data_IF_131026480183
#
_entry.id   IF_131026480183
#
_cell.length_a   1.000
_cell.length_b   1.000
_cell.length_c   1.000
_cell.angle_alpha   90.00
_cell.angle_beta   90.00
_cell.angle_gamma   90.00
#
_symmetry.space_group_name_H-M   'P 1'
#
loop_
_entity.id
_entity.type
_entity.pdbx_description
1 polymer ?
#
# COMPACT_ATOMS: atom_id res chain seq x y z
N UNK A 1 -52.60 -59.04 45.24
CA UNK A 1 -53.94 -57.71 45.29
C UNK A 1 -52.97 -56.67 45.88
N UNK A 2 -52.50 -55.80 44.75
CA UNK A 2 -51.87 -54.41 46.06
C UNK A 2 -51.72 -53.28 44.49
N UNK A 3 -52.75 -52.42 45.14
CA UNK A 3 -52.48 -50.91 44.19
C UNK A 3 -51.53 -50.41 45.20
N UNK A 4 -50.86 -49.73 44.04
CA UNK A 4 -50.28 -48.52 44.97
C UNK A 4 -50.05 -47.58 43.47
N UNK A 5 -50.98 -45.99 44.02
CA UNK A 5 -51.19 -44.43 43.41
C UNK A 5 -50.06 -44.23 42.89
N UNK A 6 -49.67 -43.41 41.83
CA UNK A 6 -48.83 -42.38 41.13
C UNK A 6 -49.65 -41.46 41.85
N UNK A 7 -48.87 -40.47 42.75
CA UNK A 7 -49.23 -39.18 43.01
C UNK A 7 -48.05 -38.41 41.79
N UNK A 8 -49.22 -37.45 41.35
CA UNK A 8 -48.78 -36.45 40.90
C UNK A 8 -48.35 -35.12 41.67
N UNK A 9 -46.83 -34.85 41.42
CA UNK A 9 -46.35 -33.20 42.43
C UNK A 9 -46.47 -31.90 41.42
N UNK A 10 -47.43 -30.54 41.95
CA UNK A 10 -47.15 -29.70 40.69
C UNK A 10 -45.43 -29.14 40.79
N UNK A 11 -45.29 -28.77 39.73
CA UNK A 11 -44.70 -27.70 39.06
C UNK A 11 -44.72 -26.28 39.60
N UNK A 12 -43.82 -25.59 40.46
CA UNK A 12 -44.26 -24.04 40.82
C UNK A 12 -43.68 -23.69 39.45
N UNK A 13 -43.93 -22.61 39.06
CA UNK A 13 -43.89 -21.44 38.16
C UNK A 13 -42.91 -20.53 38.35
N UNK A 14 -41.69 -20.69 38.84
CA UNK A 14 -40.68 -19.56 39.10
C UNK A 14 -40.40 -18.55 37.95
N UNK A 15 -40.99 -16.96 38.54
CA UNK A 15 -41.06 -15.87 38.06
C UNK A 15 -39.15 -15.78 37.09
N UNK A 16 -39.67 -15.66 35.83
CA UNK A 16 -38.45 -15.03 35.65
C UNK A 16 -37.85 -13.81 35.53
N UNK A 17 -37.26 -13.31 36.54
CA UNK A 17 -36.63 -11.34 36.57
C UNK A 17 -35.84 -11.37 35.40
N UNK A 18 -36.03 -10.83 34.47
CA UNK A 18 -35.06 -10.29 33.46
C UNK A 18 -34.53 -9.15 33.82
N UNK A 19 -33.53 -9.16 34.29
CA UNK A 19 -32.35 -7.99 34.84
C UNK A 19 -32.09 -7.44 33.30
N UNK A 20 -32.76 -5.98 32.91
CA UNK A 20 -32.50 -5.59 31.74
C UNK A 20 -30.83 -4.72 32.06
N UNK A 21 -30.34 -5.54 32.04
CA UNK A 21 -28.69 -4.89 31.64
C UNK A 21 -28.47 -4.56 30.26
N UNK A 22 -28.75 -3.31 30.19
CA UNK A 22 -27.72 -2.47 28.95
C UNK A 22 -26.26 -2.80 28.56
N UNK A 23 -25.95 -3.71 27.73
CA UNK A 23 -24.62 -3.99 27.46
C UNK A 23 -23.71 -2.43 26.77
N UNK A 24 -23.26 -1.95 28.00
CA UNK A 24 -22.63 -0.66 27.40
C UNK A 24 -21.80 -0.92 26.34
N UNK A 25 -21.90 -0.82 24.70
CA UNK A 25 -20.73 -1.28 23.81
C UNK A 25 -19.62 -0.33 24.37
N UNK A 26 -18.70 -0.91 24.50
CA UNK A 26 -17.23 -0.67 24.68
C UNK A 26 -16.73 -0.06 23.73
N UNK A 27 -16.54 1.13 24.01
CA UNK A 27 -16.11 1.79 23.13
C UNK A 27 -14.33 1.65 22.36
N UNK A 28 -14.41 1.44 21.72
CA UNK A 28 -13.28 1.00 20.62
C UNK A 28 -12.08 1.69 20.71
N UNK A 29 -11.16 2.27 22.14
CA UNK A 29 -10.13 3.45 21.65
C UNK A 29 -8.83 2.35 21.05
N UNK A 30 -8.53 3.70 20.22
CA UNK A 30 -7.21 3.18 19.47
C UNK A 30 -6.37 4.39 19.68
N UNK A 31 -4.70 4.40 19.76
CA UNK A 31 -3.81 5.21 20.02
C UNK A 31 -3.27 5.39 18.57
N UNK A 32 -2.46 6.36 18.25
CA UNK A 32 -2.01 6.77 17.19
C UNK A 32 -0.24 6.66 17.16
N UNK A 33 -0.07 6.05 16.56
CA UNK A 33 1.72 5.40 16.41
C UNK A 33 2.57 6.40 15.48
N UNK A 34 1.79 7.07 14.76
CA UNK A 34 2.75 7.95 13.92
C UNK A 34 4.08 8.87 14.31
N UNK A 35 4.79 8.60 14.26
CA UNK A 35 6.35 9.86 14.32
C UNK A 35 6.54 10.92 13.48
N UNK A 36 6.18 12.28 13.56
CA UNK A 36 6.04 12.97 14.95
C UNK A 36 4.64 13.07 15.07
N UNK A 37 3.80 13.27 13.62
CA UNK A 37 2.34 13.01 13.70
C UNK A 37 1.56 12.44 12.72
N UNK A 38 0.24 12.20 12.97
CA UNK A 38 -0.62 11.14 12.37
C UNK A 38 -1.42 12.38 11.50
N UNK A 39 -1.48 12.56 10.20
CA UNK A 39 -1.84 13.00 9.47
C UNK A 39 -4.22 12.90 9.25
N UNK A 40 -4.93 13.72 9.62
CA UNK A 40 -6.35 13.85 9.69
C UNK A 40 -6.36 14.43 8.78
N UNK A 41 -7.74 13.41 7.59
CA UNK A 41 -7.66 13.70 6.30
C UNK A 41 -9.25 13.92 6.51
N UNK A 42 -9.48 14.84 5.28
CA UNK A 42 -11.07 15.04 4.76
C UNK A 42 -11.35 13.21 4.41
N UNK A 43 -12.41 13.39 3.20
CA UNK A 43 -12.57 11.93 2.79
C UNK A 43 -12.24 12.05 1.12
N UNK A 44 -11.60 12.98 0.57
CA UNK A 44 -11.50 13.43 -0.48
C UNK A 44 -9.49 13.54 -0.13
N UNK A 45 -8.99 13.21 0.78
CA UNK A 45 -7.47 13.13 1.29
C UNK A 45 -6.99 14.35 1.58
N UNK A 46 -7.85 15.59 1.86
CA UNK A 46 -6.72 16.83 2.07
C UNK A 46 -7.01 16.68 3.54
N UNK A 47 -5.69 17.16 3.92
CA UNK A 47 -5.63 17.43 5.46
C UNK A 47 -5.62 18.37 5.94
N UNK A 48 -6.45 18.20 7.19
CA UNK A 48 -6.76 19.52 8.34
C UNK A 48 -5.90 19.53 9.29
N UNK A 49 -5.65 18.90 9.79
CA UNK A 49 -4.94 18.38 11.03
C UNK A 49 -4.11 17.00 11.19
N UNK A 50 -3.44 17.28 12.44
CA UNK A 50 -2.61 16.50 12.68
C UNK A 50 -2.69 16.23 14.51
N UNK A 51 -2.21 14.49 14.58
CA UNK A 51 -2.61 14.29 15.72
C UNK A 51 -0.88 13.72 16.08
N UNK A 52 -0.70 13.96 17.23
CA UNK A 52 0.82 13.39 17.83
C UNK A 52 0.63 12.19 18.13
N UNK A 53 1.81 10.86 18.17
CA UNK A 53 1.69 9.81 18.76
C UNK A 53 1.24 9.91 20.20
N UNK A 54 0.53 8.70 20.25
CA UNK A 54 0.04 8.18 21.53
C UNK A 54 -1.00 8.99 21.99
N UNK A 55 -1.74 9.71 20.57
CA UNK A 55 -3.16 10.48 20.55
C UNK A 55 -4.42 9.31 20.56
N UNK A 56 -5.25 9.53 21.77
CA UNK A 56 -6.39 8.75 21.62
C UNK A 56 -7.68 9.05 20.65
N UNK A 57 -7.85 7.96 19.85
CA UNK A 57 -9.18 8.10 18.41
C UNK A 57 -10.16 7.54 18.47
N UNK A 58 -11.17 7.39 18.14
CA UNK A 58 -12.61 6.37 18.51
C UNK A 58 -12.75 6.06 16.96
N UNK A 59 -12.59 4.68 16.09
CA UNK A 59 -13.15 4.42 14.81
C UNK A 59 -14.59 4.41 14.77
N UNK A 60 -15.03 5.10 14.04
CA UNK A 60 -16.67 5.24 14.04
C UNK A 60 -17.01 4.82 12.07
N UNK A 61 -16.08 4.42 12.01
CA UNK A 61 -16.44 3.61 10.05
C UNK A 61 -15.09 3.35 9.45
N UNK A 62 -15.38 2.97 8.21
CA UNK A 62 -14.52 2.81 7.71
C UNK A 62 -14.50 3.14 5.92
N UNK A 63 -13.54 3.28 5.07
CA UNK A 63 -13.63 3.81 4.07
C UNK A 63 -13.24 2.86 3.14
N UNK A 64 -14.13 2.62 2.10
CA UNK A 64 -14.11 1.17 0.98
C UNK A 64 -13.02 1.39 0.39
N UNK A 65 -12.01 1.90 0.46
CA UNK A 65 -10.55 1.48 -0.17
C UNK A 65 -9.89 0.46 1.11
N UNK A 66 -10.42 0.37 2.01
CA UNK A 66 -10.30 -0.53 2.97
C UNK A 66 -8.98 -0.36 3.72
N UNK A 67 -8.06 0.37 3.73
CA UNK A 67 -7.15 1.42 4.41
C UNK A 67 -7.08 2.40 5.12
N UNK A 68 -8.05 3.22 4.99
CA UNK A 68 -8.71 4.20 5.98
C UNK A 68 -9.94 4.19 6.78
N UNK A 69 -9.90 4.68 8.35
CA UNK A 69 -11.13 4.48 8.88
C UNK A 69 -11.29 6.16 9.48
N UNK A 70 -12.80 6.00 9.62
CA UNK A 70 -13.15 6.99 10.08
C UNK A 70 -13.47 7.00 11.57
N UNK A 71 -12.43 8.44 12.30
CA UNK A 71 -12.30 8.49 13.10
C UNK A 71 -12.98 9.44 14.04
N UNK A 72 -13.18 9.07 15.40
CA UNK A 72 -13.72 10.50 16.60
C UNK A 72 -12.68 11.08 16.76
N UNK A 73 -12.25 12.30 17.06
CA UNK A 73 -11.52 12.98 17.83
C UNK A 73 -11.74 13.20 19.24
N UNK A 74 -11.81 12.91 19.78
CA UNK A 74 -12.30 13.22 21.44
C UNK A 74 -11.14 14.28 22.10
N UNK A 75 -9.85 13.97 22.21
CA UNK A 75 -8.77 15.32 22.72
C UNK A 75 -7.78 15.77 21.95
N UNK A 76 -8.48 16.40 20.40
CA UNK A 76 -8.02 17.05 19.75
C UNK A 76 -8.47 18.71 19.54
N UNK A 77 -8.14 19.13 20.32
CA UNK A 77 -8.59 20.67 20.45
C UNK A 77 -8.71 21.06 18.93
N UNK A 78 -7.22 21.23 18.46
CA UNK A 78 -7.20 22.10 17.42
C UNK A 78 -7.56 21.55 15.69
N UNK A 79 -8.50 20.40 16.36
CA UNK A 79 -9.24 19.51 14.86
C UNK A 79 -10.06 20.17 14.66
N UNK A 80 -10.12 20.62 13.92
CA UNK A 80 -12.11 21.18 13.57
C UNK A 80 -12.26 20.61 11.54
N UNK A 81 -13.27 19.66 11.61
CA UNK A 81 -14.11 18.98 12.16
C UNK A 81 -13.54 17.70 13.00
N UNK A 82 -14.21 17.61 14.02
CA UNK A 82 -13.83 16.55 15.19
C UNK A 82 -14.07 15.11 14.80
N UNK A 83 -14.27 15.12 13.65
CA UNK A 83 -14.44 13.60 13.05
C UNK A 83 -12.99 13.80 11.66
N UNK A 84 -12.46 12.49 11.27
CA UNK A 84 -11.75 12.63 9.79
C UNK A 84 -11.26 11.04 9.92
N UNK A 85 -10.26 11.07 8.82
CA UNK A 85 -9.94 10.13 8.15
C UNK A 85 -8.47 10.02 8.43
N UNK A 86 -8.16 8.66 8.60
CA UNK A 86 -6.97 8.00 9.20
C UNK A 86 -6.20 6.74 8.47
N UNK A 87 -5.34 6.34 8.32
CA UNK A 87 -4.73 5.06 7.65
C UNK A 87 -4.64 4.50 9.02
N UNK A 88 -4.76 2.90 9.01
CA UNK A 88 -4.80 2.21 9.86
C UNK A 88 -3.74 1.27 10.57
N UNK A 89 -2.73 1.58 9.43
CA UNK A 89 -1.53 1.11 9.46
C UNK A 89 -1.05 2.13 10.83
N UNK A 90 -1.37 3.41 11.14
CA UNK A 90 -0.92 4.19 12.56
C UNK A 90 -1.65 3.90 13.71
N UNK A 91 -2.55 3.11 13.76
CA UNK A 91 -3.32 3.05 14.81
C UNK A 91 -2.88 1.61 15.41
N UNK A 92 -3.00 1.53 16.81
CA UNK A 92 -2.72 0.63 17.52
C UNK A 92 -3.92 0.32 18.33
N UNK A 93 -4.51 -0.81 19.19
CA UNK A 93 -4.98 -1.01 20.21
C UNK A 93 -4.69 -0.46 21.42
N UNK A 94 -5.84 0.11 22.07
CA UNK A 94 -5.31 0.49 23.85
C UNK A 94 -5.52 -0.24 24.45
N UNK A 95 -6.99 -1.55 24.14
CA UNK A 95 -6.83 -2.94 24.63
C UNK A 95 -5.86 -3.93 24.73
N UNK A 96 -5.58 -4.49 26.24
CA UNK A 96 -4.60 -4.92 26.33
C UNK A 96 -5.55 -6.78 25.88
N UNK A 97 -4.47 -7.28 25.27
CA UNK A 97 -4.30 -9.27 25.07
C UNK A 97 -4.85 -9.47 26.45
N UNK A 98 -4.77 -10.78 25.99
CA UNK A 98 -4.39 -12.15 27.37
C UNK A 98 -3.35 -11.61 28.11
N UNK A 99 -2.38 -11.45 28.02
CA UNK A 99 -1.65 -11.47 28.93
C UNK A 99 -1.05 -9.69 29.41
N UNK A 100 -2.28 -9.08 29.16
CA UNK A 100 -1.66 -7.40 29.53
C UNK A 100 -0.82 -6.92 28.48
N UNK A 101 -0.55 -7.03 27.30
CA UNK A 101 0.31 -6.30 26.05
C UNK A 101 -0.84 -6.21 24.86
N UNK A 102 -0.07 -4.82 24.46
CA UNK A 102 -0.72 -4.23 23.62
C UNK A 102 -0.88 -5.62 22.62
N UNK A 103 -1.61 -6.27 21.24
CA UNK A 103 -1.95 -7.02 20.03
C UNK A 103 -1.90 -6.21 19.21
N UNK A 104 -1.36 -6.63 18.19
CA UNK A 104 -1.49 -5.90 17.21
C UNK A 104 -1.20 -7.49 16.18
N UNK A 105 -1.27 -7.16 14.77
CA UNK A 105 -1.02 -8.09 13.58
C UNK A 105 -0.82 -7.76 12.45
N UNK A 106 -0.14 -8.32 11.50
CA UNK A 106 0.85 -8.40 10.46
C UNK A 106 0.28 -8.20 9.06
N UNK A 107 0.16 -7.11 8.96
CA UNK A 107 -0.37 -6.13 7.53
C UNK A 107 0.12 -6.67 5.91
N UNK A 108 1.23 -7.69 6.15
CA UNK A 108 2.01 -8.05 5.00
C UNK A 108 2.29 -9.64 4.92
N UNK A 109 2.62 -10.02 3.76
CA UNK A 109 2.73 -11.98 3.80
C UNK A 109 3.73 -11.88 3.82
N UNK A 110 4.89 -11.37 4.32
CA UNK A 110 6.00 -11.18 5.17
C UNK A 110 6.98 -10.56 5.77
N UNK A 111 7.52 -10.78 6.92
CA UNK A 111 7.09 -9.46 8.12
C UNK A 111 9.01 -10.32 8.56
N UNK A 112 9.45 -9.73 8.56
CA UNK A 112 10.98 -10.15 9.05
C UNK A 112 11.07 -10.12 10.87
N UNK A 113 10.89 -11.73 11.30
CA UNK A 113 11.22 -11.42 13.40
C UNK A 113 12.86 -11.53 13.28
N UNK A 114 13.39 -10.53 14.03
CA UNK A 114 15.29 -10.37 14.37
C UNK A 114 15.86 -10.35 15.70
N UNK A 115 16.36 -10.73 16.21
CA UNK A 115 17.44 -10.54 17.56
C UNK A 115 17.45 -9.21 17.86
N UNK A 116 17.42 -8.19 17.11
CA UNK A 116 17.71 -6.91 17.32
C UNK A 116 17.14 -5.83 16.22
N UNK A 117 17.31 -4.58 16.28
CA UNK A 117 16.17 -3.67 15.68
C UNK A 117 16.63 -3.08 14.71
N UNK A 118 17.45 -3.58 13.88
CA UNK A 118 18.22 -3.94 12.91
C UNK A 118 18.44 -4.36 11.42
N UNK A 119 18.07 -3.86 10.51
CA UNK A 119 18.15 -4.56 8.77
C UNK A 119 19.33 -5.34 8.47
N UNK A 120 20.08 -6.53 9.23
CA UNK A 120 21.24 -7.25 9.03
C UNK A 120 21.23 -8.46 8.92
N UNK A 121 21.48 -9.37 7.97
CA UNK A 121 21.35 -10.58 7.83
C UNK A 121 21.31 -11.75 8.92
N UNK A 122 22.57 -11.09 9.73
CA UNK A 122 22.52 -11.90 11.08
C UNK A 122 21.60 -11.62 12.17
N UNK A 123 20.84 -10.62 12.19
CA UNK A 123 19.63 -10.42 12.76
C UNK A 123 18.70 -11.36 12.58
N UNK A 124 18.32 -11.80 11.04
CA UNK A 124 16.64 -12.58 10.79
C UNK A 124 16.50 -13.86 11.57
N UNK A 125 15.78 -14.02 11.97
CA UNK A 125 15.46 -15.56 12.44
C UNK A 125 14.16 -16.35 11.68
N UNK A 126 13.18 -15.49 11.62
CA UNK A 126 11.72 -16.14 11.07
C UNK A 126 11.24 -14.98 10.15
N UNK A 127 10.44 -15.59 9.13
CA UNK A 127 9.25 -14.44 8.66
C UNK A 127 8.12 -14.96 9.35
N UNK A 128 7.19 -13.87 9.78
CA UNK A 128 5.74 -13.98 10.37
C UNK A 128 4.95 -13.85 8.81
N UNK A 129 3.92 -14.29 8.61
CA UNK A 129 2.91 -14.56 7.59
C UNK A 129 1.76 -12.97 8.03
N UNK A 130 0.71 -12.49 6.94
CA UNK A 130 -0.23 -11.69 7.19
C UNK A 130 -0.84 -12.25 8.45
N UNK A 131 -1.51 -11.75 9.16
CA UNK A 131 -2.69 -12.01 10.02
C UNK A 131 -1.78 -12.53 11.05
N UNK A 132 -0.62 -13.35 11.37
CA UNK A 132 0.26 -13.47 12.53
C UNK A 132 0.06 -12.65 13.73
N UNK A 133 -0.28 -12.61 14.90
CA UNK A 133 -0.93 -12.08 16.13
C UNK A 133 0.30 -12.41 16.97
N UNK A 134 1.26 -10.78 17.62
CA UNK A 134 1.57 -10.12 18.02
C UNK A 134 1.78 -9.41 19.40
N UNK A 135 1.88 -9.93 20.42
CA UNK A 135 2.28 -8.76 21.77
C UNK A 135 3.01 -7.89 21.88
N UNK A 136 2.80 -6.60 21.78
CA UNK A 136 3.98 -5.51 22.21
C UNK A 136 4.92 -5.55 22.92
N UNK A 137 6.17 -5.85 23.16
CA UNK A 137 6.55 -5.82 24.57
C UNK A 137 7.53 -4.20 25.30
N UNK A 138 7.95 -4.14 23.87
CA UNK A 138 9.15 -3.01 24.33
C UNK A 138 8.87 -1.98 22.90
N UNK A 139 8.32 -0.45 22.98
CA UNK A 139 8.37 0.50 22.11
C UNK A 139 9.51 1.60 22.43
N UNK A 140 10.61 1.00 21.92
CA UNK A 140 12.23 1.95 22.09
C UNK A 140 12.03 3.34 21.41
N UNK A 141 12.47 4.21 22.94
CA UNK A 141 12.41 5.90 22.68
C UNK A 141 13.93 6.16 22.35
N UNK A 142 13.82 7.16 21.54
CA UNK A 142 15.05 7.79 20.76
C UNK A 142 15.55 7.33 19.19
N UNK A 143 16.32 8.18 18.55
CA UNK A 143 16.15 8.87 16.78
C UNK A 143 16.52 7.19 16.27
N UNK A 144 17.42 6.41 16.97
CA UNK A 144 18.05 5.24 15.94
C UNK A 144 17.07 3.84 15.86
N UNK A 145 15.95 4.11 16.82
CA UNK A 145 15.02 3.10 16.73
C UNK A 145 13.45 2.91 16.46
N UNK A 146 13.15 4.76 15.89
CA UNK A 146 11.89 4.79 15.80
C UNK A 146 10.42 4.20 15.46
N UNK A 147 11.05 3.23 14.59
CA UNK A 147 10.00 2.15 13.61
C UNK A 147 9.97 0.69 13.89
N UNK A 148 10.85 0.38 15.32
CA UNK A 148 11.09 -0.95 15.81
C UNK A 148 9.84 -1.66 16.75
N UNK A 149 9.66 -2.50 17.19
CA UNK A 149 8.84 -2.83 18.45
C UNK A 149 9.60 -4.16 18.59
N UNK A 150 9.70 -4.46 19.96
CA UNK A 150 9.91 -5.75 20.20
C UNK A 150 8.32 -6.14 20.50
N UNK A 151 8.49 -7.49 20.26
CA UNK A 151 6.86 -8.57 20.17
C UNK A 151 7.30 -9.71 20.78
N UNK A 152 6.77 -10.52 20.85
CA UNK A 152 6.16 -11.90 21.38
C UNK A 152 4.99 -12.43 20.36
N UNK A 153 4.94 -13.55 20.04
CA UNK A 153 4.43 -14.15 19.16
C UNK A 153 3.07 -14.65 19.90
N UNK A 154 2.12 -14.26 19.82
CA UNK A 154 0.74 -14.88 20.34
C UNK A 154 0.25 -16.41 20.42
N UNK A 155 0.95 -17.04 19.09
CA UNK A 155 0.49 -18.48 18.77
C UNK A 155 2.44 -18.54 18.35
N UNK A 156 2.99 -19.57 19.04
CA UNK A 156 4.30 -20.16 18.55
C UNK A 156 4.36 -20.71 16.89
N UNK A 157 5.18 -20.32 16.53
CA UNK A 157 5.83 -20.90 14.72
C UNK A 157 7.01 -21.49 15.14
N UNK A 158 6.51 -23.03 14.39
CA UNK A 158 7.47 -23.91 14.27
C UNK A 158 9.15 -23.49 13.65
N UNK A 159 10.03 -23.13 14.11
CA UNK A 159 11.36 -22.69 13.59
C UNK A 159 11.31 -21.56 14.15
N UNK A 160 10.74 -20.58 14.89
CA UNK A 160 10.64 -19.27 14.83
C UNK A 160 10.97 -18.70 16.17
N UNK A 161 11.54 -18.04 16.83
CA UNK A 161 11.78 -18.04 17.93
C UNK A 161 10.45 -16.88 18.76
N UNK A 162 10.16 -17.28 20.06
CA UNK A 162 8.77 -16.53 20.60
C UNK A 162 8.96 -15.04 20.46
N UNK A 163 10.34 -14.46 20.75
CA UNK A 163 10.23 -13.22 21.20
C UNK A 163 10.99 -12.71 19.88
N UNK A 164 11.12 -11.21 19.29
CA UNK A 164 11.79 -10.16 18.42
C UNK A 164 11.72 -9.08 18.33
N UNK A 165 12.52 -8.37 17.12
CA UNK A 165 12.16 -7.43 16.88
C UNK A 165 11.16 -7.41 15.44
N UNK A 166 10.28 -6.62 14.82
CA UNK A 166 9.52 -6.44 13.76
C UNK A 166 9.26 -4.90 13.72
N UNK A 167 9.74 -4.23 12.21
CA UNK A 167 9.17 -3.30 11.86
C UNK A 167 7.84 -2.69 12.04
N UNK A 168 7.40 -1.76 12.78
CA UNK A 168 5.90 -1.34 13.52
C UNK A 168 5.26 -1.14 12.10
N UNK A 169 5.79 -0.35 11.01
CA UNK A 169 5.62 0.26 10.12
C UNK A 169 4.58 -1.33 8.80
N UNK A 170 4.14 -2.35 9.22
CA UNK A 170 3.81 -3.63 9.19
C UNK A 170 2.68 -4.53 9.88
N UNK A 171 2.74 -3.24 10.87
CA UNK A 171 1.61 -4.37 12.25
C UNK A 171 0.11 -3.11 12.10
N UNK A 172 -0.62 -3.75 11.97
CA UNK A 172 -1.96 -2.92 12.46
C UNK A 172 -2.47 -3.18 13.62
N UNK A 173 -3.73 -3.15 14.35
CA UNK A 173 -4.46 -3.15 15.53
C UNK A 173 -4.98 -5.00 14.84
N UNK A 174 -5.39 -5.57 15.99
CA UNK A 174 -5.65 -6.90 15.79
C UNK A 174 -6.99 -6.77 15.98
N UNK A 175 -7.68 -5.92 15.83
CA UNK A 175 -9.01 -5.59 15.75
C UNK A 175 -9.92 -5.44 14.27
N UNK A 176 -10.97 -6.44 14.49
CA UNK A 176 -12.22 -6.05 13.09
C UNK A 176 -12.41 -5.00 12.65
N UNK A 177 -11.51 -4.16 12.59
CA UNK A 177 -12.18 -2.26 11.41
C UNK A 177 -12.96 -3.08 10.31
N UNK A 178 -12.78 -3.65 9.69
CA UNK A 178 -13.49 -4.12 8.65
C UNK A 178 -15.00 -4.86 9.40
N UNK A 179 -15.79 -4.88 10.00
CA UNK A 179 -16.71 -4.51 10.55
C UNK A 179 -17.78 -3.64 10.51
N UNK A 180 -16.64 -2.41 11.06
CA UNK A 180 -17.12 -0.87 10.93
C UNK A 180 -17.93 -0.39 9.77
N UNK A 181 -19.09 0.10 10.15
CA UNK A 181 -19.94 0.49 9.00
C UNK A 181 -19.04 1.46 7.88
N UNK A 182 -19.23 1.38 7.16
CA UNK A 182 -18.69 2.09 5.47
C UNK A 182 -19.56 3.44 5.49
N UNK A 183 -18.76 4.16 5.49
CA UNK A 183 -18.83 5.95 5.33
C UNK A 183 -18.85 6.29 3.90
N UNK A 184 -19.91 6.69 3.31
CA UNK A 184 -19.70 7.23 1.78
C UNK A 184 -20.24 9.08 1.64
N UNK A 185 -19.56 10.10 0.85
CA UNK A 185 -20.25 11.18 1.34
C UNK A 185 -21.67 11.26 -0.15
N UNK A 186 -22.76 11.55 0.16
CA UNK A 186 -23.79 11.90 -1.02
C UNK A 186 -22.71 13.26 -1.57
N UNK A 187 -23.72 13.35 -2.98
CA UNK A 187 -23.05 14.19 -3.84
C UNK A 187 -23.56 15.65 -3.61
N UNK A 188 -23.59 15.89 -2.18
CA UNK A 188 -23.74 16.91 -1.25
C UNK A 188 -22.74 17.69 -0.55
N UNK A 189 -22.33 16.13 0.04
CA UNK A 189 -21.01 16.63 1.13
C UNK A 189 -21.23 15.85 2.19
N UNK A 190 -22.43 15.15 2.16
CA UNK A 190 -23.44 14.67 3.41
C UNK A 190 -22.82 13.69 3.80
N UNK A 191 -22.14 13.40 4.91
CA UNK A 191 -21.58 11.86 5.67
C UNK A 191 -22.68 11.27 6.00
N UNK A 192 -23.56 10.20 5.59
CA UNK A 192 -24.33 9.23 5.66
C UNK A 192 -23.45 7.96 6.58
N UNK A 193 -24.02 7.66 7.95
CA UNK A 193 -23.79 6.43 8.19
C UNK A 193 -24.71 5.47 7.53
N UNK A 194 -24.35 4.50 7.15
CA UNK A 194 -25.42 3.44 6.66
C UNK A 194 -25.69 2.65 6.87
N UNK A 195 -26.66 2.76 8.28
CA UNK A 195 -26.78 1.86 9.27
C UNK A 195 -27.74 0.49 8.75
N UNK A 196 -28.62 1.08 7.68
CA UNK A 196 -30.34 -0.15 6.84
C UNK A 196 -29.26 -0.20 5.70
N UNK A 197 -28.36 -0.44 4.82
CA UNK A 197 -27.90 -1.33 3.56
C UNK A 197 -28.72 -2.53 3.63
N UNK A 198 -29.83 -3.09 4.42
CA UNK A 198 -30.58 -4.23 3.60
C UNK A 198 -31.42 -3.41 2.76
N UNK A 199 -31.36 -4.55 1.51
CA UNK A 199 -32.26 -3.63 0.09
C UNK A 199 -33.63 -3.47 0.27
N UNK A 200 -33.78 -1.83 -0.01
CA UNK A 200 -35.48 -1.55 -0.03
C UNK A 200 -35.29 -1.85 -1.60
N UNK A 201 -36.06 -2.15 -2.57
CA UNK A 201 -36.09 -2.64 -3.69
C UNK A 201 -36.44 -1.20 -4.41
N UNK A 202 -35.29 -0.61 -4.74
CA UNK A 202 -35.54 0.70 -5.12
C UNK A 202 -34.84 1.34 -6.58
N UNK A 203 -34.45 0.57 -7.41
CA UNK A 203 -34.08 0.91 -8.78
C UNK A 203 -32.99 1.96 -9.14
N UNK A 204 -31.45 1.25 -9.29
CA UNK A 204 -30.45 1.23 -9.66
C UNK A 204 -29.23 0.82 -9.19
N UNK A 205 -28.93 -0.22 -9.79
CA UNK A 205 -27.50 -1.57 -9.82
C UNK A 205 -26.52 -1.53 -8.42
N UNK A 206 -27.03 -2.22 -7.65
CA UNK A 206 -25.91 -2.66 -6.85
C UNK A 206 -25.83 -4.33 -7.49
N UNK A 207 -25.88 -4.93 -8.70
CA UNK A 207 -25.41 -6.20 -9.44
C UNK A 207 -24.03 -5.92 -10.33
N UNK A 208 -23.61 -4.34 -9.85
CA UNK A 208 -22.50 -4.16 -10.58
C UNK A 208 -21.10 -4.26 -9.80
N UNK A 209 -21.04 -3.92 -8.62
CA UNK A 209 -20.26 -3.75 -7.78
C UNK A 209 -19.71 -4.96 -6.73
N UNK A 210 -20.60 -5.97 -6.79
CA UNK A 210 -20.55 -7.46 -6.26
C UNK A 210 -19.75 -8.04 -7.38
N UNK A 211 -20.67 -8.29 -8.75
CA UNK A 211 -20.04 -8.96 -10.23
C UNK A 211 -18.68 -8.29 -10.15
N UNK A 212 -18.72 -7.30 -10.24
CA UNK A 212 -17.18 -6.38 -10.06
C UNK A 212 -15.95 -7.30 -9.39
N UNK A 213 -16.33 -7.37 -7.87
CA UNK A 213 -15.46 -8.12 -7.32
C UNK A 213 -15.37 -9.25 -7.23
N UNK A 214 -16.58 -9.91 -7.49
CA UNK A 214 -16.66 -11.57 -8.69
C UNK A 214 -15.68 -11.48 -9.71
N UNK A 215 -16.11 -10.93 -10.81
CA UNK A 215 -15.02 -10.29 -11.76
C UNK A 215 -13.28 -10.59 -11.49
N UNK A 216 -13.12 -9.36 -10.15
CA UNK A 216 -11.77 -9.19 -10.01
C UNK A 216 -11.58 -10.46 -9.56
N UNK A 217 -11.76 -11.30 -8.62
CA UNK A 217 -11.38 -12.45 -7.94
C UNK A 217 -11.19 -14.08 -9.43
N UNK A 218 -12.43 -13.57 -9.89
CA UNK A 218 -12.40 -14.50 -11.60
C UNK A 218 -11.39 -14.43 -12.28
N UNK A 219 -10.55 -13.00 -12.29
CA UNK A 219 -9.89 -12.94 -13.09
C UNK A 219 -8.25 -13.31 -12.24
N UNK A 220 -8.53 -12.71 -11.20
CA UNK A 220 -7.35 -13.06 -10.16
C UNK A 220 -6.97 -15.19 -10.71
N UNK A 221 -7.96 -15.44 -9.96
CA UNK A 221 -8.30 -16.96 -10.49
C UNK A 221 -7.84 -17.49 -11.46
N UNK A 222 -8.55 -17.11 -12.95
CA UNK A 222 -8.34 -17.04 -14.34
C UNK A 222 -6.52 -16.66 -14.91
N UNK A 223 -6.01 -15.79 -14.33
CA UNK A 223 -4.49 -15.40 -14.51
C UNK A 223 -3.82 -16.37 -13.59
N UNK A 224 -4.11 -16.81 -12.32
CA UNK A 224 -3.29 -18.16 -11.50
C UNK A 224 -3.57 -19.23 -12.24
N UNK A 225 -4.43 -19.99 -13.05
CA UNK A 225 -4.64 -20.71 -13.78
C UNK A 225 -3.79 -20.96 -15.02
N UNK A 226 -4.15 -19.85 -15.50
CA UNK A 226 -2.84 -19.30 -16.72
C UNK A 226 -1.38 -18.94 -16.86
N UNK A 227 -1.10 -19.19 -15.09
CA UNK A 227 0.38 -18.64 -15.01
C UNK A 227 0.54 -17.36 -15.30
N UNK A 228 -0.51 -16.42 -15.81
CA UNK A 228 -0.02 -15.01 -16.08
C UNK A 228 -0.60 -14.17 -14.28
N UNK A 229 0.18 -12.99 -14.45
CA UNK A 229 0.48 -12.23 -13.26
C UNK A 229 -0.84 -11.36 -13.72
N UNK A 230 -1.91 -10.73 -12.69
CA UNK A 230 -3.09 -10.17 -12.82
C UNK A 230 -2.74 -8.75 -13.48
N UNK A 231 -1.11 -8.43 -13.05
CA UNK A 231 -0.91 -6.96 -14.08
C UNK A 231 -1.02 -7.05 -15.18
N UNK A 232 -0.05 -7.87 -15.68
CA UNK A 232 0.21 -8.42 -17.20
C UNK A 232 -1.48 -8.51 -18.02
N UNK A 233 -2.63 -9.13 -17.17
CA UNK A 233 -3.99 -9.60 -17.48
C UNK A 233 -4.44 -7.85 -17.47
N UNK A 234 -4.27 -7.12 -16.60
CA UNK A 234 -5.18 -5.77 -16.05
C UNK A 234 -5.08 -4.88 -17.82
N UNK A 235 -3.39 -5.22 -17.75
CA UNK A 235 -2.55 -4.26 -18.71
C UNK A 235 -3.19 -4.87 -20.51
N UNK A 236 -3.25 -6.59 -20.52
CA UNK A 236 -4.08 -6.53 -21.99
C UNK A 236 -5.38 -6.40 -22.41
N UNK A 237 -5.85 -6.07 -21.19
CA UNK A 237 -7.60 -5.77 -21.21
C UNK A 237 -7.77 -4.60 -21.53
N UNK A 238 -6.71 -3.27 -21.27
CA UNK A 238 -6.86 -2.09 -21.26
C UNK A 238 -6.31 -1.76 -23.06
N UNK A 239 -4.99 -2.43 -23.64
CA UNK A 239 -4.45 -2.81 -24.92
C UNK A 239 -6.01 -2.71 -25.51
N UNK A 240 -6.57 -4.26 -25.47
CA UNK A 240 -7.46 -5.04 -26.30
C UNK A 240 -8.86 -4.07 -26.18
N UNK A 241 -9.15 -3.17 -25.23
CA UNK A 241 -10.39 -2.45 -24.91
C UNK A 241 -9.60 -1.23 -25.41
N UNK A 242 -8.83 -0.61 -26.53
CA UNK A 242 -8.72 1.28 -26.72
C UNK A 242 -8.56 1.83 -26.40
N UNK A 243 -7.53 1.31 -24.75
CA UNK A 243 -7.51 2.38 -23.71
C UNK A 243 -8.47 2.42 -22.54
N UNK A 244 -9.71 1.70 -22.69
CA UNK A 244 -10.87 1.81 -21.58
C UNK A 244 -10.12 0.64 -20.48
N UNK A 245 -10.83 1.31 -19.35
CA UNK A 245 -10.40 0.57 -18.39
C UNK A 245 -11.50 -0.60 -17.91
N UNK A 246 -10.61 -1.61 -17.42
CA UNK A 246 -11.46 -3.05 -17.63
C UNK A 246 -12.09 -2.65 -15.78
N UNK A 247 -14.01 -2.80 -15.96
CA UNK A 247 -14.41 -2.56 -14.70
C UNK A 247 -13.85 -3.84 -13.83
N UNK A 248 -13.62 -3.82 -12.35
CA UNK A 248 -13.58 -5.21 -12.12
C UNK A 248 -11.94 -5.19 -11.63
N UNK A 249 -11.50 -4.22 -12.30
CA UNK A 249 -9.43 -4.27 -12.59
C UNK A 249 -8.95 -4.34 -10.81
N UNK A 250 -7.98 -5.09 -10.31
CA UNK A 250 -7.47 -5.18 -9.30
C UNK A 250 -6.62 -4.02 -9.13
N UNK A 251 -6.34 -3.49 -10.56
CA UNK A 251 -5.23 -2.64 -10.40
C UNK A 251 -6.13 -1.14 -10.85
N UNK A 252 -5.90 -0.04 -9.93
CA UNK A 252 -6.56 1.31 -10.70
C UNK A 252 -6.57 1.77 -11.74
N UNK A 253 -7.41 2.21 -12.32
CA UNK A 253 -7.05 2.87 -14.01
C UNK A 253 -8.14 4.29 -14.76
N UNK A 254 -7.43 4.98 -14.93
CA UNK A 254 -8.19 6.06 -15.48
C UNK A 254 -7.55 6.70 -16.71
N UNK A 255 -8.38 7.35 -17.58
CA UNK A 255 -8.00 7.83 -18.91
C UNK A 255 -7.20 6.90 -20.08
N UNK A 256 -7.32 5.63 -19.52
CA UNK A 256 -6.92 4.17 -20.32
C UNK A 256 -5.07 4.39 -19.62
N UNK A 257 -4.79 4.81 -18.81
CA UNK A 257 -4.04 4.40 -17.65
C UNK A 257 -4.00 4.29 -16.60
N UNK A 258 -2.91 2.49 -16.56
CA UNK A 258 -3.10 2.06 -15.28
C UNK A 258 -2.02 2.54 -14.64
N UNK A 259 -2.36 2.23 -13.08
CA UNK A 259 -1.51 2.92 -11.46
C UNK A 259 -0.82 1.68 -11.53
N UNK A 260 0.85 2.31 -11.55
CA UNK A 260 1.79 1.23 -11.56
C UNK A 260 1.79 0.56 -9.72
N UNK A 261 1.73 -0.50 -9.68
CA UNK A 261 1.59 -0.97 -8.60
C UNK A 261 2.70 -0.78 -7.44
N UNK A 262 1.85 -0.55 -6.19
CA UNK A 262 2.41 0.14 -4.99
C UNK A 262 2.47 -0.53 -3.79
N UNK A 263 3.11 -0.80 -2.84
CA UNK A 263 2.71 -2.03 -1.50
C UNK A 263 3.09 -1.04 -0.45
N UNK A 264 2.97 0.14 -0.48
CA UNK A 264 3.12 1.03 0.73
C UNK A 264 3.03 2.51 0.35
N UNK A 265 3.91 3.76 1.28
CA UNK A 265 3.71 5.37 0.76
C UNK A 265 5.11 5.25 -0.31
N UNK A 266 6.08 4.17 -0.12
CA UNK A 266 7.42 5.06 -0.90
C UNK A 266 7.85 3.41 -1.57
N UNK A 267 6.86 2.50 -1.08
CA UNK A 267 7.48 0.99 -2.13
C UNK A 267 6.92 0.61 -2.69
N UNK A 268 7.56 -0.26 -4.00
CA UNK A 268 6.23 0.07 -5.25
C UNK A 268 6.88 -1.50 -6.26
N UNK A 269 6.66 -1.60 -7.15
CA UNK A 269 6.79 -2.78 -8.13
C UNK A 269 8.03 -3.04 -8.17
N UNK A 270 8.67 -4.67 -8.28
CA UNK A 270 9.96 -5.11 -8.04
C UNK A 270 10.93 -4.63 -7.16
N UNK A 271 10.45 -4.35 -6.13
CA UNK A 271 11.00 -3.86 -4.49
C UNK A 271 12.21 -2.13 -4.98
N UNK A 272 10.75 -1.90 -6.01
CA UNK A 272 11.44 0.42 -5.95
C UNK A 272 11.09 0.70 -5.23
N UNK A 273 11.38 2.27 -5.11
CA UNK A 273 11.09 2.82 -4.16
C UNK A 273 10.37 4.49 -5.18
N UNK A 274 9.17 4.36 -5.23
CA UNK A 274 8.65 5.66 -5.40
C UNK A 274 8.58 6.82 -4.50
N UNK A 275 9.52 7.96 -5.01
CA UNK A 275 9.88 8.84 -4.12
C UNK A 275 8.86 10.35 -4.24
N UNK A 276 8.95 11.11 -3.30
CA UNK A 276 8.14 12.04 -3.42
C UNK A 276 6.49 12.00 -3.84
N UNK A 277 6.08 10.89 -3.50
CA UNK A 277 4.49 10.63 -4.13
C UNK A 277 3.89 11.78 -3.92
N UNK A 278 3.10 12.30 -4.73
CA UNK A 278 1.93 13.19 -4.25
C UNK A 278 0.68 12.81 -3.77
N UNK A 279 -0.06 14.05 -3.32
CA UNK A 279 -0.99 13.55 -1.96
C UNK A 279 -2.46 13.40 -2.69
N UNK A 280 -3.09 12.25 -3.22
CA UNK A 280 -3.32 11.20 -2.04
C UNK A 280 -1.72 10.38 -2.98
N UNK A 281 -1.11 8.72 -2.00
CA UNK A 281 0.21 8.70 -2.63
C UNK A 281 -0.14 7.65 -3.95
N UNK A 282 0.54 7.85 -5.04
CA UNK A 282 0.04 7.43 -6.14
C UNK A 282 -0.81 7.96 -7.39
N UNK A 283 -1.07 9.65 -7.25
CA UNK A 283 -2.21 10.12 -7.99
C UNK A 283 -1.25 10.44 -8.86
N UNK A 284 -0.09 10.36 -8.95
CA UNK A 284 1.22 11.24 -10.13
C UNK A 284 2.04 9.76 -10.93
N UNK A 285 1.54 8.07 -10.35
CA UNK A 285 1.94 7.00 -10.71
C UNK A 285 1.23 6.32 -11.95
N UNK A 286 0.15 6.99 -12.97
CA UNK A 286 -0.38 5.96 -13.71
C UNK A 286 0.56 6.29 -15.19
N UNK A 287 0.89 5.06 -15.83
CA UNK A 287 1.12 4.78 -16.88
C UNK A 287 0.64 4.37 -17.97
N UNK A 288 0.91 4.77 -18.61
CA UNK A 288 0.49 3.93 -20.22
C UNK A 288 0.38 2.61 -20.14
N UNK A 289 -0.09 1.64 -21.24
CA UNK A 289 0.03 0.13 -20.67
C UNK A 289 1.20 -0.52 -21.77
N UNK A 290 1.72 0.16 -22.38
CA UNK A 290 3.34 0.09 -22.82
C UNK A 290 4.11 0.49 -21.99
N UNK A 291 4.25 1.71 -21.05
CA UNK A 291 4.70 1.94 -20.81
C UNK A 291 4.94 1.28 -19.24
N UNK A 292 4.07 0.91 -19.03
CA UNK A 292 4.25 0.14 -17.36
C UNK A 292 4.93 -1.19 -17.73
N UNK A 293 4.33 -1.41 -18.48
CA UNK A 293 4.68 -3.16 -19.04
C UNK A 293 6.24 -3.04 -19.63
N UNK A 294 6.62 -1.89 -20.68
CA UNK A 294 7.91 -1.92 -20.52
C UNK A 294 9.07 -1.28 -19.60
N UNK A 295 8.54 -0.67 -18.23
CA UNK A 295 9.05 -0.29 -16.72
C UNK A 295 9.02 -1.20 -16.25
N UNK A 296 8.22 -2.22 -16.26
CA UNK A 296 8.16 -3.22 -15.05
C UNK A 296 9.20 -4.59 -15.74
N UNK A 297 8.97 -4.76 -17.10
CA UNK A 297 10.34 -5.29 -17.56
C UNK A 297 11.72 -4.89 -16.91
N UNK A 298 11.84 -3.32 -17.22
CA UNK A 298 13.14 -2.82 -17.08
C UNK A 298 13.11 -3.00 -15.55
N UNK A 299 12.38 -2.85 -14.79
CA UNK A 299 12.77 -3.13 -12.77
C UNK A 299 12.90 -4.24 -12.89
N UNK A 300 12.55 -4.98 -13.53
CA UNK A 300 12.53 -6.72 -12.97
C UNK A 300 13.54 -7.40 -13.74
N UNK A 301 14.24 -6.43 -14.90
CA UNK A 301 15.87 -7.03 -15.48
C UNK A 301 16.83 -6.69 -14.99
N UNK A 302 16.74 -5.31 -14.32
CA UNK A 302 17.77 -4.23 -13.38
C UNK A 302 17.87 -5.49 -12.10
N UNK A 303 16.84 -4.94 -11.69
CA UNK A 303 17.05 -6.29 -10.27
C UNK A 303 17.66 -7.01 -10.26
N UNK A 304 17.26 -8.28 -11.57
CA UNK A 304 17.66 -9.36 -11.46
C UNK A 304 19.21 -9.50 -12.24
N UNK A 305 19.61 -8.65 -12.93
CA UNK A 305 21.36 -8.60 -13.46
C UNK A 305 21.89 -7.38 -12.64
N UNK A 306 21.82 -6.60 -12.62
CA UNK A 306 22.60 -5.27 -12.23
C UNK A 306 22.19 -4.80 -10.91
N UNK A 307 21.34 -4.90 -9.71
CA UNK A 307 21.14 -4.42 -8.66
C UNK A 307 19.95 -5.72 -8.06
N UNK A 308 20.73 -7.12 -7.64
CA UNK A 308 20.29 -7.75 -6.91
C UNK A 308 20.07 -7.53 -5.52
N UNK A 309 20.74 -6.75 -4.88
CA UNK A 309 20.98 -5.97 -3.44
C UNK A 309 20.36 -5.27 -3.36
N UNK A 310 19.93 -4.51 -3.67
CA UNK A 310 19.02 -3.47 -3.54
C UNK A 310 19.55 -2.47 -3.05
N UNK A 311 20.57 -2.61 -3.50
CA UNK A 311 22.14 -0.86 -2.47
C UNK A 311 21.58 -0.02 -3.31
N UNK A 312 22.88 0.88 -3.34
CA UNK A 312 22.78 2.17 -4.29
C UNK A 312 22.23 2.07 -5.76
N UNK A 313 22.09 1.07 -6.12
CA UNK A 313 21.54 0.67 -7.59
C UNK A 313 19.82 0.39 -7.22
N UNK A 314 19.18 0.32 -5.92
CA UNK A 314 18.19 0.50 -6.43
C UNK A 314 17.47 1.38 -7.44
N UNK A 315 15.95 0.97 -8.10
CA UNK A 315 15.09 1.70 -9.17
C UNK A 315 14.48 2.67 -8.38
N UNK A 316 14.55 4.57 -8.04
CA UNK A 316 13.63 5.35 -7.24
C UNK A 316 13.03 5.87 -8.36
N UNK A 317 11.52 6.36 -8.01
CA UNK A 317 10.99 6.61 -9.51
C UNK A 317 9.66 8.02 -8.50
N UNK A 318 9.75 8.93 -9.61
CA UNK A 318 8.65 9.69 -9.26
C UNK A 318 7.67 9.99 -10.09
N UNK A 319 7.58 10.89 -10.70
CA UNK A 319 6.24 11.17 -11.54
C UNK A 319 6.35 11.10 -12.87
N UNK A 320 5.17 9.84 -13.12
CA UNK A 320 4.54 9.17 -14.54
C UNK A 320 3.39 9.96 -15.42
N UNK A 321 1.79 9.90 -14.52
CA UNK A 321 1.03 10.69 -15.11
C UNK A 321 -0.03 10.84 -13.98
N UNK A 322 -0.63 11.89 -14.31
CA UNK A 322 -1.71 12.21 -13.14
C UNK A 322 -2.86 11.15 -13.37
N UNK A 323 -3.84 11.17 -12.44
CA UNK A 323 -4.95 10.15 -12.54
C UNK A 323 -5.87 10.87 -13.62
N UNK A 324 -6.53 11.90 -13.56
CA UNK A 324 -7.24 12.73 -14.24
C UNK A 324 -7.14 14.02 -14.52
N UNK A 325 -5.34 14.36 -14.76
CA UNK A 325 -5.14 15.95 -15.30
C UNK A 325 -4.24 15.07 -16.64
N UNK A 326 -4.48 15.41 -17.15
CA UNK A 326 -3.18 15.32 -18.75
C UNK A 326 -2.17 16.68 -18.14
N UNK A 327 -2.12 17.39 -17.69
CA UNK A 327 -1.18 18.72 -17.29
C UNK A 327 -1.49 18.92 -15.93
N UNK A 328 -0.30 18.69 -14.98
CA UNK A 328 0.12 19.16 -13.89
C UNK A 328 1.45 19.64 -13.23
N UNK A 329 1.95 20.94 -12.11
CA UNK A 329 3.14 21.38 -12.05
C UNK A 329 4.53 21.36 -12.94
N UNK A 330 3.47 21.51 -13.95
CA UNK A 330 4.59 21.98 -15.02
C UNK A 330 5.46 20.67 -15.97
N UNK A 331 5.08 20.04 -15.54
CA UNK A 331 6.12 18.87 -16.65
C UNK A 331 5.19 18.71 -17.92
N UNK A 332 5.51 19.10 -18.67
CA UNK A 332 4.87 19.38 -20.05
C UNK A 332 5.05 17.61 -20.67
N UNK A 333 5.48 16.67 -20.64
CA UNK A 333 6.08 15.51 -20.82
C UNK A 333 5.10 14.28 -20.06
N UNK A 334 4.82 14.32 -19.15
CA UNK A 334 4.04 13.40 -18.42
C UNK A 334 2.96 13.48 -18.17
N UNK A 335 2.41 13.95 -19.38
CA UNK A 335 0.63 13.99 -19.86
C UNK A 335 0.26 12.66 -19.76
N UNK A 336 0.66 11.27 -20.29
CA UNK A 336 0.06 10.58 -21.10
C UNK A 336 0.40 9.31 -20.94
N UNK A 337 1.00 8.99 -19.59
CA UNK A 337 2.09 7.62 -18.78
C UNK A 337 3.09 7.49 -19.63
N UNK A 338 3.44 8.47 -20.41
CA UNK A 338 4.48 7.60 -21.27
C UNK A 338 5.93 8.25 -21.01
N UNK A 339 6.10 8.57 -20.04
CA UNK A 339 7.31 9.08 -19.63
C UNK A 339 7.57 9.12 -17.72
N UNK A 340 8.32 8.79 -17.37
CA UNK A 340 8.59 8.91 -16.04
C UNK A 340 10.19 9.61 -15.23
N UNK A 341 10.26 10.21 -14.15
CA UNK A 341 11.40 10.45 -13.71
C UNK A 341 12.12 9.52 -12.79
N UNK A 342 13.43 8.98 -12.80
CA UNK A 342 14.22 8.40 -12.12
C UNK A 342 15.09 8.90 -11.68
N UNK A 343 15.44 8.44 -10.30
CA UNK A 343 16.54 9.07 -9.52
C UNK A 343 18.13 8.18 -10.00
N UNK A 344 19.14 9.59 -9.99
CA UNK A 344 20.35 8.74 -10.57
C UNK A 344 20.75 7.94 -9.13
N UNK A 345 21.77 7.04 -9.91
CA UNK A 345 22.02 5.88 -8.53
C UNK A 345 23.20 6.31 -7.52
N UNK A 346 23.36 5.72 -6.69
CA UNK A 346 24.18 6.17 -5.56
C UNK A 346 25.35 4.97 -5.74
N UNK A 347 26.51 5.32 -5.38
CA UNK A 347 27.72 4.84 -4.61
C UNK A 347 27.61 3.90 -3.91
N UNK A 348 27.70 3.00 -3.53
CA UNK A 348 27.47 2.32 -1.51
C UNK A 348 26.46 1.84 -1.52
N UNK A 349 25.33 2.50 -0.65
CA UNK A 349 24.15 2.22 -0.16
C UNK A 349 22.76 2.96 -1.00
N UNK A 350 21.50 2.29 -0.69
CA UNK A 350 20.88 3.34 -1.16
C UNK A 350 20.19 4.35 -0.49
N UNK A 351 19.69 5.37 -1.25
CA UNK A 351 19.20 6.50 -0.15
C UNK A 351 18.41 7.37 -0.95
N UNK A 352 17.43 7.65 -0.42
CA UNK A 352 16.51 8.10 -0.74
C UNK A 352 16.44 10.04 -1.06
N UNK A 353 17.34 10.59 -0.67
CA UNK A 353 17.41 11.78 -0.90
C UNK A 353 17.84 11.94 -2.36
N UNK A 354 17.70 13.44 -3.21
CA UNK A 354 17.30 13.89 -4.22
C UNK A 354 18.91 14.26 -4.19
N UNK A 355 19.67 13.93 -5.38
CA UNK A 355 20.91 13.95 -5.76
C UNK A 355 20.77 14.48 -7.22
N UNK A 356 22.02 15.19 -7.56
CA UNK A 356 22.43 16.01 -8.72
C UNK A 356 23.49 15.02 -9.55
N UNK A 357 24.09 14.97 -10.56
CA UNK A 357 25.06 14.26 -10.92
C UNK A 357 26.49 14.91 -10.55
N UNK A 358 26.10 16.29 -10.51
CA UNK A 358 27.76 16.86 -9.16
C UNK A 358 28.01 16.18 -7.95
N UNK A 359 27.33 15.37 -7.49
CA UNK A 359 27.12 14.95 -6.74
C UNK A 359 28.16 13.90 -6.18
N UNK A 360 28.80 13.81 -4.72
CA UNK A 360 29.86 13.00 -4.58
C UNK A 360 29.54 11.36 -4.92
N UNK A 361 28.10 11.06 -3.96
CA UNK A 361 27.56 9.59 -4.22
C UNK A 361 27.06 9.35 -5.47
N UNK A 362 27.28 10.13 -6.48
CA UNK A 362 26.52 10.20 -7.32
C UNK A 362 27.32 8.78 -8.23
N UNK A 363 27.17 7.40 -8.41
CA UNK A 363 27.53 6.31 -9.47
C UNK A 363 26.85 7.00 -10.97
N UNK A 364 27.56 7.08 -11.85
CA UNK A 364 27.54 7.71 -12.92
C UNK A 364 27.49 6.02 -14.19
N UNK A 365 28.56 5.14 -13.59
CA UNK A 365 28.64 3.76 -13.97
C UNK A 365 27.62 3.40 -14.15
N UNK A 366 26.59 2.79 -12.83
CA UNK A 366 25.49 2.24 -12.81
C UNK A 366 24.16 3.21 -13.44
N UNK A 367 24.35 4.58 -13.49
CA UNK A 367 23.62 5.29 -14.13
C UNK A 367 23.45 5.13 -15.87
N UNK A 368 24.72 5.01 -16.42
CA UNK A 368 25.11 4.58 -17.76
C UNK A 368 24.27 3.67 -18.20
N UNK A 369 24.88 2.55 -17.26
CA UNK A 369 24.12 0.77 -17.78
C UNK A 369 22.65 0.79 -17.48
N UNK A 370 22.19 1.38 -16.44
CA UNK A 370 20.37 1.53 -16.45
C UNK A 370 20.24 2.05 -17.79
N UNK A 371 20.67 3.05 -18.45
CA UNK A 371 20.66 3.81 -19.64
C UNK A 371 20.25 3.09 -20.71
N UNK A 372 21.34 2.59 -20.74
CA UNK A 372 21.60 1.72 -22.13
C UNK A 372 21.15 0.49 -21.81
N UNK A 373 20.34 -0.27 -20.52
CA UNK A 373 19.01 -0.97 -20.29
C UNK A 373 17.66 -0.47 -20.57
N UNK A 374 17.75 0.68 -20.53
CA UNK A 374 16.28 1.68 -20.56
C UNK A 374 16.36 1.47 -22.09
N UNK A 375 17.22 2.38 -22.90
CA UNK A 375 17.36 2.18 -24.38
C UNK A 375 17.27 0.85 -25.19
N UNK A 376 18.13 -0.25 -24.75
CA UNK A 376 17.60 -1.66 -25.76
C UNK A 376 16.58 -1.91 -25.68
N UNK A 377 15.27 -1.61 -24.30
CA UNK A 377 14.16 -1.74 -23.79
C UNK A 377 13.26 -0.87 -24.99
N UNK A 378 13.15 0.14 -25.25
CA UNK A 378 12.80 0.84 -26.03
C UNK A 378 12.50 2.30 -25.57
N UNK A 379 13.07 2.85 -24.57
CA UNK A 379 13.29 4.16 -23.51
C UNK A 379 13.78 5.67 -24.84
N UNK A 380 12.80 6.20 -25.46
CA UNK A 380 13.33 7.20 -26.12
C UNK A 380 11.96 8.23 -26.12
N UNK A 381 12.41 9.35 -25.81
CA UNK A 381 13.90 10.34 -25.67
C UNK A 381 14.27 9.87 -24.47
N UNK A 382 15.78 10.20 -23.50
CA UNK A 382 16.02 10.30 -22.30
C UNK A 382 16.72 11.63 -21.84
N UNK A 383 16.10 12.59 -21.18
CA UNK A 383 16.72 13.24 -20.53
C UNK A 383 17.42 13.32 -19.09
N UNK A 384 19.13 13.86 -19.03
CA UNK A 384 19.72 14.19 -17.60
C UNK A 384 21.11 14.70 -18.13
N UNK A 385 21.63 15.55 -17.55
CA UNK A 385 22.04 16.51 -17.28
C UNK A 385 23.72 16.52 -17.18
N UNK A 386 23.83 14.92 -17.01
CA UNK A 386 25.32 14.68 -17.03
C UNK A 386 26.20 14.59 -17.65
N UNK A 387 27.11 15.73 -18.13
CA UNK A 387 27.68 16.22 -19.17
C UNK A 387 28.31 15.21 -19.86
N UNK A 388 28.96 13.95 -18.96
CA UNK A 388 29.84 12.66 -19.91
C UNK A 388 28.52 12.10 -20.10
N UNK A 389 27.71 11.70 -20.11
CA UNK A 389 26.70 10.90 -20.27
C UNK A 389 25.94 11.37 -21.66
N UNK A 390 25.74 12.89 -21.62
CA UNK A 390 25.67 13.07 -23.12
C UNK A 390 26.58 13.70 -23.57
N UNK A 391 27.98 13.80 -23.91
CA UNK A 391 28.71 13.80 -24.39
C UNK A 391 29.11 12.17 -25.03
N UNK A 392 28.75 10.91 -24.19
CA UNK A 392 28.76 9.79 -25.21
C UNK A 392 27.57 9.60 -25.83
N UNK A 393 26.50 10.68 -25.92
CA UNK A 393 25.11 10.13 -26.62
C UNK A 393 24.17 9.86 -26.18
N UNK A 394 24.27 9.62 -24.60
CA UNK A 394 23.39 8.43 -23.51
C UNK A 394 22.43 9.19 -23.87
N UNK A 395 22.02 10.64 -23.25
CA UNK A 395 20.98 11.04 -22.58
C UNK A 395 20.78 12.45 -24.02
N UNK A 396 19.79 13.19 -23.71
CA UNK A 396 19.71 14.69 -24.22
C UNK A 396 19.70 15.73 -23.24
N UNK A 397 19.85 16.79 -22.92
CA UNK A 397 19.78 18.35 -22.35
C UNK A 397 18.50 18.77 -21.84
N UNK A 398 17.83 18.92 -20.93
CA UNK A 398 16.57 19.53 -20.82
C UNK A 398 17.10 20.26 -19.16
N UNK A 399 16.55 21.75 -18.88
CA UNK A 399 16.03 22.29 -18.11
C UNK A 399 16.01 21.56 -16.76
N UNK A 400 16.49 21.44 -15.54
CA UNK A 400 15.72 21.03 -14.47
C UNK A 400 16.22 19.46 -14.36
N UNK A 401 16.29 19.15 -15.39
CA UNK A 401 17.20 17.49 -14.91
C UNK A 401 18.58 17.45 -14.92
N UNK A 402 19.01 17.69 -13.97
CA UNK A 402 20.65 18.07 -13.00
C UNK A 402 20.16 16.35 -12.07
N UNK A 403 18.71 16.63 -11.14
CA UNK A 403 18.62 15.37 -10.18
C UNK A 403 17.75 13.91 -10.59
N UNK A 404 17.34 14.09 -11.75
CA UNK A 404 16.99 13.15 -12.37
C UNK A 404 17.18 12.33 -14.02
N UNK A 405 16.45 11.53 -13.86
CA UNK A 405 16.78 10.75 -15.35
C UNK A 405 15.11 10.84 -16.13
N UNK A 406 14.61 11.45 -16.81
CA UNK A 406 13.75 11.12 -17.45
C UNK A 406 13.76 10.24 -18.60
N UNK A 407 12.91 9.18 -18.67
CA UNK A 407 12.43 8.23 -19.49
C UNK A 407 11.46 8.47 -19.79
N UNK A 408 11.01 8.29 -21.50
CA UNK A 408 10.02 7.60 -22.42
C UNK A 408 10.03 6.29 -23.09
N UNK A 409 8.82 5.76 -22.79
CA UNK A 409 8.63 4.77 -23.20
C UNK A 409 6.79 5.05 -24.49
N UNK A 410 7.74 5.48 -26.04
CA UNK A 410 6.55 5.55 -26.98
C UNK A 410 6.20 4.29 -26.45
N UNK A 411 5.05 4.57 -27.51
CA UNK A 411 4.57 3.30 -27.88
C UNK A 411 5.57 2.64 -29.56
N UNK A 412 6.08 3.04 -29.86
CA UNK A 412 7.13 2.39 -30.75
C UNK A 412 7.41 0.63 -30.54
N UNK A 413 7.98 0.32 -32.17
CA UNK A 413 8.22 -1.08 -32.00
C UNK A 413 8.84 -2.26 -30.77
N UNK A 414 9.90 -1.65 -30.59
CA UNK A 414 10.80 -2.00 -29.66
C UNK A 414 10.35 -1.77 -28.14
N UNK A 415 9.63 -0.53 -27.21
CA UNK A 415 8.84 -0.92 -26.71
C UNK A 415 7.52 -1.80 -26.72
N UNK A 416 6.93 -2.12 -27.73
CA UNK A 416 5.98 -3.16 -27.91
C UNK A 416 6.46 -4.33 -27.89
N UNK A 417 7.86 -4.91 -28.07
CA UNK A 417 8.31 -5.66 -28.28
C UNK A 417 8.77 -6.54 -26.94
N UNK A 418 9.45 -5.65 -26.20
CA UNK A 418 9.82 -5.52 -24.65
C UNK A 418 8.42 -5.85 -23.45
N UNK A 419 7.96 -4.85 -24.24
CA UNK A 419 6.52 -5.52 -23.25
C UNK A 419 5.64 -6.56 -23.49
N UNK A 420 5.73 -7.41 -25.14
CA UNK A 420 4.88 -8.29 -25.32
C UNK A 420 5.56 -9.48 -24.95
N UNK A 421 7.20 -9.34 -24.68
CA UNK A 421 7.91 -10.20 -24.32
C UNK A 421 7.85 -10.55 -22.55
N UNK A 422 7.74 -9.24 -21.97
CA UNK A 422 7.69 -9.80 -20.31
C UNK A 422 6.73 -10.61 -19.67
N UNK A 423 7.30 -10.97 -19.27
CA UNK A 423 7.26 -12.23 -18.08
C UNK A 423 7.79 -12.28 -16.65
N UNK A 424 6.76 -11.81 -15.82
CA UNK A 424 6.83 -11.80 -14.58
C UNK A 424 7.45 -12.62 -14.23
N UNK A 425 8.90 -12.35 -13.34
CA UNK A 425 9.16 -13.71 -12.53
C UNK A 425 8.66 -13.18 -10.65
N UNK A 426 7.93 -14.12 -10.35
CA UNK A 426 7.28 -13.57 -9.08
C UNK A 426 8.39 -13.72 -7.72
N UNK A 427 9.73 -14.07 -8.18
CA UNK A 427 11.03 -14.11 -6.98
C UNK A 427 11.36 -12.71 -7.44
N UNK A 428 11.27 -11.87 -8.38
CA UNK A 428 12.03 -10.73 -8.64
C UNK A 428 11.14 -10.04 -8.72
N UNK A 429 9.60 -9.70 -8.96
CA UNK A 429 8.87 -9.20 -8.68
C UNK A 429 7.49 -9.48 -8.27
N UNK A 430 7.17 -9.83 -7.24
CA UNK A 430 5.81 -10.12 -6.63
C UNK A 430 5.22 -9.76 -6.08
N UNK A 431 5.05 -8.10 -6.33
CA UNK A 431 4.30 -7.30 -6.07
C UNK A 431 3.62 -7.01 -7.61
N UNK A 432 4.45 -7.63 -8.55
CA UNK A 432 3.51 -7.47 -9.90
C UNK A 432 2.29 -8.72 -10.07
N UNK A 433 2.14 -9.83 -9.18
CA UNK A 433 1.11 -10.45 -9.04
C UNK A 433 -0.46 -10.73 -8.54
#
# INVERSE_FOLDING_TARGET
MLNVRFFAAPVSLAALIFFGGTAQAETLDLKVTANPSLRVRTLNGEHFCSLRQGTIVTPIGRVDDGERVRVQLTNAPNCRPNTGYVDKSYLRSVQTGHDGYEQSEVNTDGLSLRSSPRVDESTYKCALSRATKVDILEEPRGQAATNWLRVKLVSPISGCPNEGWVSASYLRPALDLDSLPVVREDRRGRTEQCTDCELAPGRRRGTDATADAARAIESRARSAEAGQSPFITALNAIKNNRGRCPRGSAYPCNRGLIQMPLVGRNAAFCGSNHYNPDSPPGSDAYAAPHTACALGALAQEWKKTACPGGGGCRLSWGDISHKTRPRWNGHVSHTDGECIDIRPFNVGEFSNTGRTWQSRGYDRQKTRDFINMARRMGASPIFFNDRQLRKEGRSGYASGHENHIHICFKNNRTTQATCNNFRVDPAVCPELQ
#
